data_IF_536681601132
#
_entry.id   IF_536681601132
#
_cell.length_a   1.000
_cell.length_b   1.000
_cell.length_c   1.000
_cell.angle_alpha   90.00
_cell.angle_beta   90.00
_cell.angle_gamma   90.00
#
_symmetry.space_group_name_H-M   'P 1'
#
loop_
_entity.id
_entity.type
_entity.pdbx_description
1 polymer ?
#
# COMPACT_ATOMS: atom_id res chain seq x y z
N UNK A 1 -9.52 71.80 28.34
CA UNK A 1 -9.18 73.29 27.23
C UNK A 1 -9.74 73.19 26.37
N UNK A 2 -10.99 73.93 26.16
CA UNK A 2 -12.49 74.42 25.14
C UNK A 2 -11.54 74.37 23.91
N UNK A 3 -12.24 74.72 22.99
CA UNK A 3 -12.20 75.57 21.56
C UNK A 3 -12.97 74.76 20.25
N UNK A 4 -14.23 74.99 20.65
CA UNK A 4 -15.20 74.80 19.43
C UNK A 4 -14.97 76.08 18.00
N UNK A 5 -14.89 75.99 17.35
CA UNK A 5 -15.55 77.00 15.83
C UNK A 5 -15.99 76.13 14.46
N UNK A 6 -17.23 77.20 14.69
CA UNK A 6 -18.70 76.77 13.91
C UNK A 6 -18.51 76.98 12.56
N UNK A 7 -19.19 76.38 12.26
CA UNK A 7 -19.98 76.74 10.32
C UNK A 7 -20.21 78.20 9.79
N UNK A 8 -19.65 78.34 8.64
CA UNK A 8 -21.32 78.84 7.99
C UNK A 8 -21.58 78.17 7.03
N UNK A 9 -22.95 78.22 6.30
CA UNK A 9 -23.69 77.85 5.92
C UNK A 9 -23.72 79.13 4.60
N UNK A 10 -23.72 78.67 3.31
CA UNK A 10 -24.17 79.93 2.43
C UNK A 10 -25.43 78.98 1.26
N UNK A 11 -26.20 79.70 1.21
CA UNK A 11 -27.31 79.62 0.49
C UNK A 11 -27.25 79.51 -1.41
N UNK A 12 -28.22 78.98 -1.91
CA UNK A 12 -28.74 79.17 -3.06
C UNK A 12 -28.14 79.39 -4.23
N UNK A 13 -28.71 78.66 -5.53
CA UNK A 13 -29.84 79.23 -6.00
C UNK A 13 -30.45 77.94 -6.98
N UNK A 14 -31.51 77.75 -7.32
CA UNK A 14 -32.58 77.76 -8.33
C UNK A 14 -31.54 77.33 -9.69
N UNK A 15 -31.70 77.01 -10.62
CA UNK A 15 -31.62 77.10 -12.05
C UNK A 15 -32.27 75.48 -13.10
N UNK A 16 -33.72 75.64 -13.21
CA UNK A 16 -34.19 74.81 -13.86
C UNK A 16 -33.99 74.76 -15.38
N UNK A 17 -32.86 74.02 -15.68
CA UNK A 17 -32.48 73.91 -17.42
C UNK A 17 -33.37 72.15 -17.85
N UNK A 18 -34.26 72.32 -18.51
CA UNK A 18 -34.79 71.09 -19.49
C UNK A 18 -34.29 71.11 -20.59
N UNK A 19 -33.23 69.72 -20.39
CA UNK A 19 -32.84 69.21 -22.21
C UNK A 19 -32.75 67.79 -21.88
N UNK A 20 -33.88 67.49 -22.68
CA UNK A 20 -34.80 66.76 -23.44
C UNK A 20 -32.92 65.69 -24.63
N UNK A 21 -32.11 65.14 -23.64
CA UNK A 21 -31.48 63.91 -24.47
C UNK A 21 -32.30 62.81 -24.56
N UNK A 22 -32.28 62.74 -25.51
CA UNK A 22 -33.07 60.80 -26.52
C UNK A 22 -31.68 60.24 -25.76
N UNK A 23 -31.66 59.39 -24.94
CA UNK A 23 -30.63 58.56 -24.64
C UNK A 23 -31.18 57.26 -25.38
N UNK A 24 -30.01 56.48 -26.40
CA UNK A 24 -30.21 55.36 -26.94
C UNK A 24 -30.04 54.91 -25.32
N UNK A 25 -30.95 53.68 -25.12
CA UNK A 25 -30.64 52.67 -24.04
C UNK A 25 -29.54 51.47 -24.66
N UNK A 26 -28.64 51.65 -24.51
CA UNK A 26 -27.26 50.82 -24.76
C UNK A 26 -27.61 49.44 -23.84
N UNK A 27 -28.34 48.54 -24.48
CA UNK A 27 -28.84 47.30 -23.96
C UNK A 27 -27.15 46.66 -23.04
N UNK A 28 -26.46 46.86 -22.25
CA UNK A 28 -25.74 45.91 -21.32
C UNK A 28 -25.88 44.20 -21.77
N UNK A 29 -25.34 43.70 -23.13
CA UNK A 29 -24.72 41.94 -23.32
C UNK A 29 -24.32 41.79 -21.98
N UNK A 30 -24.85 41.31 -20.97
CA UNK A 30 -24.28 40.41 -20.14
C UNK A 30 -23.91 39.29 -20.92
N UNK A 31 -22.42 39.19 -21.35
CA UNK A 31 -21.67 38.11 -21.95
C UNK A 31 -21.78 36.97 -20.42
N UNK A 32 -23.20 36.22 -20.43
CA UNK A 32 -23.31 35.28 -19.49
C UNK A 32 -21.89 34.38 -20.28
N UNK A 33 -20.78 34.52 -18.99
CA UNK A 33 -19.56 32.90 -19.59
C UNK A 33 -20.17 31.66 -19.92
N UNK A 34 -20.20 31.05 -20.60
CA UNK A 34 -20.50 29.54 -21.39
C UNK A 34 -20.38 28.59 -19.54
N UNK A 35 -21.56 28.22 -19.39
CA UNK A 35 -21.50 27.31 -18.76
C UNK A 35 -19.76 26.31 -18.49
N UNK A 36 -19.19 26.08 -17.78
CA UNK A 36 -17.89 25.43 -17.48
C UNK A 36 -18.63 23.85 -17.93
N UNK A 37 -18.17 23.58 -19.05
CA UNK A 37 -18.53 21.94 -19.01
C UNK A 37 -17.43 21.33 -17.99
N UNK A 38 -18.46 20.50 -17.22
CA UNK A 38 -17.80 19.73 -16.08
C UNK A 38 -17.33 18.95 -16.68
N UNK A 39 -15.83 19.09 -16.54
CA UNK A 39 -15.11 17.78 -17.49
C UNK A 39 -15.33 16.40 -16.58
N UNK A 40 -16.11 15.56 -17.64
CA UNK A 40 -16.61 13.92 -17.67
C UNK A 40 -15.13 13.43 -17.18
N UNK A 41 -15.21 13.15 -16.52
CA UNK A 41 -13.56 11.78 -15.95
C UNK A 41 -14.18 10.44 -16.00
N UNK A 42 -13.48 9.81 -16.73
CA UNK A 42 -13.61 8.36 -16.99
C UNK A 42 -13.47 7.28 -15.99
N UNK A 43 -14.35 6.79 -15.77
CA UNK A 43 -14.00 5.94 -14.73
C UNK A 43 -14.12 4.35 -15.20
N UNK A 44 -13.75 3.84 -13.98
CA UNK A 44 -13.97 2.34 -13.97
C UNK A 44 -13.86 1.68 -12.43
N UNK A 45 -13.82 0.33 -12.50
CA UNK A 45 -13.31 -0.52 -11.61
C UNK A 45 -11.68 -1.11 -10.83
N UNK A 46 -10.94 -0.52 -9.90
CA UNK A 46 -9.96 -0.75 -9.69
C UNK A 46 -10.02 -2.10 -8.59
N UNK A 47 -9.01 -3.21 -8.59
CA UNK A 47 -9.09 -4.00 -7.82
C UNK A 47 -7.61 -4.34 -7.57
N UNK A 48 -8.08 -4.53 -5.78
CA UNK A 48 -6.81 -4.66 -4.86
C UNK A 48 -7.01 -5.90 -4.27
N UNK A 49 -5.50 -6.53 -4.86
CA UNK A 49 -4.98 -7.80 -4.77
C UNK A 49 -3.78 -8.38 -3.82
N UNK A 50 -3.75 -9.49 -3.35
CA UNK A 50 -2.24 -9.96 -2.45
C UNK A 50 -1.91 -11.16 -3.16
N UNK A 51 -0.49 -11.07 -3.11
CA UNK A 51 0.00 -12.77 -3.74
C UNK A 51 1.02 -12.83 -2.84
N UNK A 52 1.04 -13.95 -2.66
CA UNK A 52 2.03 -14.83 -1.88
C UNK A 52 3.48 -15.48 -3.13
N UNK A 53 3.08 -15.61 -4.46
CA UNK A 53 3.68 -16.35 -5.19
C UNK A 53 3.20 -18.16 -4.89
N UNK A 54 3.91 -18.75 -6.17
CA UNK A 54 3.63 -20.06 -5.91
C UNK A 54 4.35 -20.79 -4.66
N UNK A 55 5.52 -20.06 -4.21
CA UNK A 55 6.04 -21.06 -2.82
C UNK A 55 5.20 -20.32 -1.81
N UNK A 56 4.54 -20.13 -1.60
CA UNK A 56 3.42 -20.34 -0.10
C UNK A 56 2.18 -20.88 -0.67
N UNK A 57 1.71 -20.87 -1.90
CA UNK A 57 0.47 -22.04 -2.42
C UNK A 57 1.31 -23.31 -2.87
N UNK A 58 2.37 -23.94 -3.35
CA UNK A 58 3.33 -25.04 -3.49
C UNK A 58 4.05 -25.72 -2.64
N UNK A 59 4.46 -24.95 -1.50
CA UNK A 59 5.69 -24.77 -0.97
C UNK A 59 6.83 -24.96 -1.26
N UNK A 60 8.12 -24.91 -0.46
CA UNK A 60 9.85 -25.01 -1.21
C UNK A 60 10.39 -25.47 -0.70
N UNK A 61 11.82 -25.60 -1.08
CA UNK A 61 13.04 -26.03 -0.08
C UNK A 61 13.65 -25.07 -0.14
N UNK A 62 13.84 -24.25 1.54
CA UNK A 62 14.52 -23.30 1.77
C UNK A 62 16.19 -23.37 1.85
N UNK A 63 16.94 -21.95 1.77
CA UNK A 63 18.59 -22.16 1.33
C UNK A 63 18.88 -23.52 2.43
N UNK A 64 18.55 -23.62 3.64
CA UNK A 64 19.16 -24.65 4.15
C UNK A 64 18.94 -26.11 4.28
N UNK A 65 17.59 -26.19 3.42
CA UNK A 65 17.13 -27.92 2.97
C UNK A 65 16.23 -28.34 3.72
N UNK A 66 15.46 -27.06 4.64
CA UNK A 66 13.90 -27.67 4.91
C UNK A 66 13.11 -27.32 3.69
N UNK A 67 12.41 -28.62 3.60
CA UNK A 67 11.20 -28.72 2.64
C UNK A 67 9.80 -28.30 3.50
N UNK A 68 9.92 -26.90 2.90
CA UNK A 68 8.40 -25.88 3.45
C UNK A 68 6.94 -26.52 2.87
N UNK A 69 5.69 -26.15 3.46
CA UNK A 69 4.51 -26.50 3.09
C UNK A 69 3.72 -25.35 4.27
N UNK A 70 2.90 -24.83 3.70
CA UNK A 70 1.74 -23.95 4.02
C UNK A 70 0.34 -24.50 4.16
N UNK A 71 -0.13 -24.52 5.31
CA UNK A 71 -2.08 -24.66 5.64
C UNK A 71 -2.05 -23.38 5.31
N UNK A 72 -1.51 -22.36 5.80
CA UNK A 72 -1.98 -20.81 6.06
C UNK A 72 -0.70 -19.93 6.07
N UNK A 73 -1.10 -18.51 5.54
CA UNK A 73 0.09 -17.60 4.89
C UNK A 73 -0.94 -16.46 5.23
N UNK A 74 -1.56 -16.36 6.51
CA UNK A 74 -2.48 -14.67 6.81
C UNK A 74 -1.06 -13.83 6.72
N UNK A 75 -1.97 -12.70 5.86
CA UNK A 75 -1.33 -11.17 5.95
C UNK A 75 -2.22 -10.24 6.09
N UNK A 76 -2.45 -9.35 7.48
CA UNK A 76 -3.40 -8.18 7.81
C UNK A 76 -3.17 -7.14 6.76
N UNK A 77 -3.88 -6.61 5.91
CA UNK A 77 -3.63 -5.16 5.56
C UNK A 77 -4.91 -3.90 5.98
N UNK A 78 -4.40 -2.65 5.65
CA UNK A 78 -4.75 -1.37 6.60
C UNK A 78 -4.58 -0.21 5.77
N UNK A 79 -4.98 0.77 5.94
CA UNK A 79 -4.58 1.88 4.89
C UNK A 79 -4.89 2.06 3.55
N UNK A 80 -4.95 0.83 2.83
CA UNK A 80 -4.37 1.05 1.17
C UNK A 80 -4.98 1.69 0.79
N UNK A 81 -3.92 2.42 -0.59
CA UNK A 81 -3.95 3.23 -1.39
C UNK A 81 -3.45 3.29 -2.44
N UNK A 82 -4.13 3.31 -3.68
CA UNK A 82 -3.89 3.72 -4.85
C UNK A 82 -3.51 4.98 -5.74
N UNK A 83 -2.34 5.03 -6.07
CA UNK A 83 -2.34 6.56 -6.47
C UNK A 83 -1.68 6.18 -8.09
N UNK A 84 -2.40 7.44 -8.91
CA UNK A 84 -1.84 8.38 -10.46
C UNK A 84 -0.85 9.25 -9.70
N UNK A 85 0.55 8.63 -10.48
CA UNK A 85 1.66 10.12 -9.99
C UNK A 85 2.14 10.36 -11.44
N UNK A 86 2.66 11.68 -11.67
CA UNK A 86 3.35 12.12 -12.80
C UNK A 86 4.32 12.93 -12.44
N UNK A 87 5.83 12.57 -12.48
CA UNK A 87 6.19 11.37 -13.25
C UNK A 87 5.49 10.14 -12.16
N UNK A 88 6.05 8.95 -12.77
CA UNK A 88 5.86 7.41 -12.03
C UNK A 88 6.34 7.39 -11.02
N UNK A 89 6.18 6.96 -9.93
CA UNK A 89 6.52 7.08 -8.27
C UNK A 89 7.83 6.02 -8.66
N UNK A 90 8.99 6.56 -8.02
CA UNK A 90 9.88 5.63 -7.70
C UNK A 90 10.76 6.19 -6.36
N UNK A 91 10.73 4.51 -6.27
CA UNK A 91 11.44 4.88 -4.13
C UNK A 91 12.26 5.57 -3.89
N UNK A 92 13.77 5.91 -4.70
CA UNK A 92 13.97 7.66 -4.71
C UNK A 92 13.90 8.77 -4.41
N UNK A 93 12.32 8.40 -4.63
CA UNK A 93 11.73 9.87 -4.45
C UNK A 93 11.61 10.09 -3.08
N UNK A 94 11.63 8.59 -2.16
CA UNK A 94 11.27 8.84 -0.67
C UNK A 94 9.86 9.17 -0.52
N UNK A 95 9.21 9.62 1.02
CA UNK A 95 7.96 9.43 1.27
C UNK A 95 7.15 10.33 0.75
N UNK A 96 8.28 11.77 0.66
CA UNK A 96 8.44 12.86 0.21
C UNK A 96 7.13 12.59 -1.20
N UNK A 97 5.82 12.91 -1.99
CA UNK A 97 5.01 12.45 -2.90
C UNK A 97 4.44 12.73 -3.42
N UNK A 98 3.62 13.24 -2.54
CA UNK A 98 2.33 14.13 -2.58
C UNK A 98 2.06 15.21 -3.64
N UNK A 99 3.44 15.86 -3.60
CA UNK A 99 2.73 16.67 -5.16
C UNK A 99 2.97 15.91 -6.59
N UNK A 100 3.23 15.14 -6.28
CA UNK A 100 3.59 14.24 -7.81
C UNK A 100 1.51 13.25 -8.11
N UNK A 101 0.46 13.92 -6.58
CA UNK A 101 -0.33 12.67 -6.94
C UNK A 101 -1.34 13.60 -7.63
N UNK A 102 -1.80 12.50 -8.62
CA UNK A 102 -3.08 13.42 -9.90
C UNK A 102 -4.41 12.96 -9.14
N UNK A 103 -4.06 11.33 -8.71
CA UNK A 103 -5.54 10.73 -8.25
C UNK A 103 -4.96 10.06 -7.39
N UNK A 104 -6.09 9.59 -6.01
CA UNK A 104 -6.27 8.31 -5.00
C UNK A 104 -7.61 7.88 -5.07
N UNK A 105 -7.05 6.71 -4.39
CA UNK A 105 -8.55 5.92 -4.27
C UNK A 105 -8.08 5.06 -3.02
N UNK A 106 -8.70 5.23 -2.46
CA UNK A 106 -8.63 4.27 -0.61
C UNK A 106 -9.59 2.55 -0.47
N UNK A 107 -8.87 1.83 -0.07
CA UNK A 107 -9.49 1.04 -0.35
C UNK A 107 -9.79 0.68 1.37
N UNK A 108 -10.96 0.84 1.73
CA UNK A 108 -11.43 1.24 3.68
C UNK A 108 -11.29 -0.39 4.36
N UNK A 109 -10.83 -0.43 5.68
CA UNK A 109 -10.96 -1.63 6.52
C UNK A 109 -9.82 -2.03 7.01
N UNK A 110 -9.81 -3.02 7.84
CA UNK A 110 -8.62 -4.01 7.83
C UNK A 110 -8.86 -5.44 7.07
N UNK A 111 -8.07 -5.85 6.22
CA UNK A 111 -8.43 -6.88 5.49
C UNK A 111 -7.54 -8.29 6.39
N UNK A 112 -7.50 -9.32 6.25
CA UNK A 112 -7.19 -11.00 6.37
C UNK A 112 -7.50 -11.14 5.81
N UNK A 113 -6.21 -11.90 4.42
CA UNK A 113 -6.30 -12.69 3.51
C UNK A 113 -5.00 -13.45 3.36
N UNK A 114 -5.62 -14.87 3.81
CA UNK A 114 -4.68 -16.43 3.27
C UNK A 114 -3.99 -16.16 2.00
N UNK A 115 -2.76 -15.92 1.89
CA UNK A 115 -1.88 -16.17 0.85
C UNK A 115 -1.71 -17.73 0.48
N UNK A 116 -2.18 -18.15 1.11
CA UNK A 116 -1.81 -20.15 1.02
C UNK A 116 -3.29 -20.94 0.67
N UNK A 117 -4.14 -19.99 -0.03
CA UNK A 117 -5.59 -20.57 -0.77
C UNK A 117 -5.32 -20.88 -2.08
N UNK A 118 -4.80 -22.18 -2.24
CA UNK A 118 -5.08 -22.34 -3.83
C UNK A 118 -5.88 -21.65 -5.03
N UNK A 119 -7.15 -21.37 -4.44
CA UNK A 119 -7.32 -21.13 -5.35
C UNK A 119 -7.82 -19.40 -5.21
N UNK A 120 -6.86 -18.53 -4.60
CA UNK A 120 -6.58 -17.17 -4.63
C UNK A 120 -5.28 -16.81 -5.35
N UNK A 121 -5.11 -17.19 -6.64
CA UNK A 121 -3.85 -16.76 -7.61
C UNK A 121 -4.18 -15.23 -8.11
N UNK A 122 -4.23 -14.04 -8.14
CA UNK A 122 -3.90 -13.42 -6.11
C UNK A 122 -4.94 -13.04 -5.91
N UNK A 123 -4.77 -13.40 -4.40
CA UNK A 123 -6.23 -13.08 -3.62
C UNK A 123 -7.13 -11.68 -3.63
N UNK A 124 -8.19 -11.50 -3.98
CA UNK A 124 -8.87 -10.27 -3.92
C UNK A 124 -9.26 -9.67 -2.63
N UNK A 125 -8.24 -8.67 -2.26
CA UNK A 125 -8.67 -7.71 -0.77
C UNK A 125 -9.51 -7.37 -1.11
N UNK A 126 -10.09 -6.55 -1.85
CA UNK A 126 -11.10 -5.89 -2.46
C UNK A 126 -11.22 -4.76 -3.65
N UNK A 127 -12.16 -4.11 -4.14
CA UNK A 127 -12.27 -3.43 -5.08
C UNK A 127 -13.03 -1.74 -4.68
N UNK A 128 -12.75 -0.87 -5.60
CA UNK A 128 -13.60 0.39 -5.78
C UNK A 128 -13.59 0.61 -7.28
N UNK A 129 -15.10 1.54 -7.22
CA UNK A 129 -15.98 1.22 -8.64
C UNK A 129 -15.94 2.59 -8.50
N UNK A 130 -16.15 2.97 -9.77
CA UNK A 130 -16.04 4.71 -10.54
C UNK A 130 -15.25 5.58 -10.18
N UNK A 131 -13.98 4.72 -9.97
CA UNK A 131 -12.84 5.72 -9.88
C UNK A 131 -11.91 5.82 -10.85
N UNK A 132 -11.15 6.91 -10.99
CA UNK A 132 -10.79 7.66 -12.11
C UNK A 132 -10.20 6.30 -13.23
N UNK A 133 -10.43 6.10 -14.52
CA UNK A 133 -9.25 5.75 -15.38
C UNK A 133 -8.20 6.53 -15.28
N UNK A 134 -6.70 5.56 -15.75
CA UNK A 134 -5.21 6.23 -15.69
C UNK A 134 -4.77 5.07 -15.21
N UNK A 135 -3.28 5.31 -15.31
CA UNK A 135 -2.43 4.82 -14.89
C UNK A 135 -2.03 4.91 -13.17
N UNK A 136 -2.25 3.78 -12.25
CA UNK A 136 -1.69 3.66 -10.85
C UNK A 136 -0.42 3.00 -10.86
N UNK A 137 0.39 4.38 -10.37
CA UNK A 137 1.56 3.98 -10.73
C UNK A 137 1.85 4.07 -9.28
N UNK A 138 1.83 3.66 -8.05
CA UNK A 138 2.06 3.60 -6.71
C UNK A 138 1.27 3.21 -5.92
N UNK A 139 1.63 2.19 -4.80
CA UNK A 139 0.65 1.60 -3.98
C UNK A 139 1.20 1.73 -2.35
N UNK A 140 0.71 2.51 -1.49
CA UNK A 140 0.52 2.41 -0.31
C UNK A 140 -0.33 1.39 0.55
N UNK A 141 0.29 0.47 1.29
CA UNK A 141 -0.74 -0.10 2.60
C UNK A 141 0.25 -0.06 3.93
N UNK A 142 -0.31 -0.72 5.07
CA UNK A 142 0.31 -1.14 6.00
C UNK A 142 -0.49 -2.65 6.61
N UNK A 143 0.80 -2.94 6.84
CA UNK A 143 0.97 -4.58 7.72
C UNK A 143 0.54 -4.17 8.77
N UNK A 144 -0.53 -4.11 9.63
CA UNK A 144 -1.36 -3.50 10.66
C UNK A 144 -1.59 -5.39 11.42
N UNK A 145 -1.42 -5.33 13.17
CA UNK A 145 -1.80 -6.17 13.74
C UNK A 145 -3.92 -7.04 13.42
N UNK A 146 -3.59 -8.23 13.43
CA UNK A 146 -5.14 -8.48 12.83
C UNK A 146 -5.99 -8.33 14.80
N UNK A 147 -7.50 -7.44 14.09
CA UNK A 147 -7.77 -7.31 15.17
C UNK A 147 -8.83 -8.67 15.72
N UNK A 148 -9.10 -9.57 15.02
CA UNK A 148 -9.36 -10.52 15.62
C UNK A 148 -9.05 -11.38 14.07
N UNK A 149 -9.75 -12.55 14.48
CA UNK A 149 -9.85 -13.54 13.40
C UNK A 149 -8.48 -14.96 13.68
N UNK A 150 -8.15 -15.60 12.38
CA UNK A 150 -7.39 -16.75 12.50
C UNK A 150 -6.31 -15.99 12.95
N UNK A 151 -5.52 -14.38 12.51
CA UNK A 151 -3.99 -14.10 12.63
C UNK A 151 -4.35 -12.79 13.68
N UNK A 152 -5.65 -13.00 14.71
CA UNK A 152 -5.48 -12.16 15.87
C UNK A 152 -4.08 -12.21 16.69
N UNK A 153 -3.68 -10.51 16.68
CA UNK A 153 -2.39 -10.17 16.84
C UNK A 153 -1.41 -10.06 15.96
N UNK A 154 -1.14 -10.47 15.03
CA UNK A 154 0.02 -10.47 14.13
C UNK A 154 -0.52 -10.05 12.65
N UNK A 155 0.58 -9.43 12.13
CA UNK A 155 0.45 -8.86 10.88
C UNK A 155 0.75 -10.09 10.15
N UNK A 156 1.24 -10.98 9.78
CA UNK A 156 1.63 -11.93 9.16
C UNK A 156 1.52 -13.49 9.89
N UNK A 157 0.97 -14.20 9.59
CA UNK A 157 0.81 -15.43 10.48
C UNK A 157 0.35 -16.65 9.60
N UNK A 158 2.44 -17.51 9.70
CA UNK A 158 2.43 -18.37 8.47
C UNK A 158 1.86 -19.90 9.80
N UNK A 159 1.54 -21.02 9.11
CA UNK A 159 1.29 -21.85 9.58
C UNK A 159 1.35 -22.94 8.30
N UNK A 160 2.08 -23.96 9.11
CA UNK A 160 2.80 -25.42 7.65
C UNK A 160 3.38 -26.29 8.32
N UNK A 161 4.14 -26.87 7.66
CA UNK A 161 5.02 -27.94 7.93
C UNK A 161 6.58 -28.03 7.45
N UNK A 162 7.23 -28.21 8.53
CA UNK A 162 8.89 -28.21 7.86
C UNK A 162 9.53 -29.68 7.47
N UNK A 163 10.23 -30.00 6.71
CA UNK A 163 10.65 -31.15 6.78
C UNK A 163 11.84 -31.59 6.02
N UNK A 164 13.00 -32.19 6.71
CA UNK A 164 14.21 -32.42 6.94
C UNK A 164 14.88 -33.21 6.83
N UNK A 165 16.12 -34.62 6.31
CA UNK A 165 15.90 -35.48 6.41
C UNK A 165 15.63 -36.39 7.68
N UNK A 166 14.01 -36.61 7.18
CA UNK A 166 13.21 -37.61 7.83
C UNK A 166 12.73 -36.68 9.40
N UNK A 167 13.22 -35.48 9.54
CA UNK A 167 12.48 -34.73 10.87
C UNK A 167 11.16 -34.01 9.94
N UNK A 168 9.95 -34.22 10.97
CA UNK A 168 9.04 -33.53 10.93
C UNK A 168 8.93 -32.01 11.71
N UNK A 169 8.74 -30.97 11.37
CA UNK A 169 8.01 -30.21 12.35
C UNK A 169 7.01 -29.08 11.96
N UNK A 170 6.10 -29.15 12.56
CA UNK A 170 4.70 -28.43 12.42
C UNK A 170 5.02 -26.89 13.20
N UNK A 171 4.80 -25.78 12.52
CA UNK A 171 5.01 -24.72 13.07
C UNK A 171 3.81 -23.49 12.37
N UNK A 172 3.90 -22.67 13.77
CA UNK A 172 3.33 -21.56 13.77
C UNK A 172 4.24 -19.99 14.27
N UNK A 173 4.63 -19.37 12.73
CA UNK A 173 5.39 -18.87 12.64
C UNK A 173 4.38 -17.26 12.57
N UNK A 174 4.50 -16.72 13.89
CA UNK A 174 3.71 -14.78 13.77
C UNK A 174 4.50 -13.81 13.54
N UNK A 175 4.55 -13.11 12.63
CA UNK A 175 5.21 -11.40 12.94
C UNK A 175 4.07 -10.60 13.44
N UNK A 176 4.66 -9.51 14.62
CA UNK A 176 3.51 -8.94 15.44
C UNK A 176 3.75 -7.43 15.10
N UNK A 177 5.49 -6.69 14.59
CA UNK A 177 5.31 -5.42 14.10
C UNK A 177 4.81 -5.13 13.04
N UNK A 178 4.24 -4.01 13.42
CA UNK A 178 3.54 -3.16 12.42
C UNK A 178 4.19 -2.36 11.35
N UNK A 179 4.11 -2.32 10.00
CA UNK A 179 5.29 -2.06 8.98
C UNK A 179 4.34 -1.17 7.73
N UNK A 180 4.52 0.20 7.44
CA UNK A 180 3.94 0.80 6.33
C UNK A 180 4.70 0.78 4.87
N UNK A 181 4.29 0.55 3.98
CA UNK A 181 4.98 0.07 2.75
C UNK A 181 4.55 1.23 1.82
N UNK A 182 5.37 1.34 0.94
CA UNK A 182 5.19 2.26 0.10
C UNK A 182 5.66 1.69 -1.81
N UNK A 183 5.18 1.39 -2.45
CA UNK A 183 5.82 0.58 -3.77
C UNK A 183 5.44 1.64 -4.75
N UNK A 184 6.49 1.43 -5.90
CA UNK A 184 6.09 1.96 -6.91
C UNK A 184 5.55 1.27 -8.46
N UNK A 185 5.81 1.61 -9.52
CA UNK A 185 5.21 0.75 -10.40
C UNK A 185 5.38 -0.11 -11.03
N UNK A 186 4.39 -1.05 -11.23
CA UNK A 186 4.25 -2.64 -10.98
C UNK A 186 5.28 -3.14 -12.02
N UNK A 187 6.34 -3.98 -11.35
CA UNK A 187 7.55 -4.51 -12.22
C UNK A 187 7.19 -6.49 -12.01
N UNK A 188 7.03 -6.67 -13.34
CA UNK A 188 6.87 -8.03 -13.43
C UNK A 188 5.97 -8.15 -14.83
N UNK A 189 5.84 -9.44 -15.19
CA UNK A 189 5.20 -10.11 -16.61
C UNK A 189 3.81 -9.11 -17.12
N UNK A 190 3.44 -9.51 -16.56
CA UNK A 190 1.73 -8.37 -17.17
C UNK A 190 1.77 -6.80 -16.16
N UNK A 191 1.56 -5.98 -17.18
CA UNK A 191 1.36 -4.46 -16.46
C UNK A 191 0.23 -4.36 -16.12
N UNK A 192 -0.07 -3.81 -14.54
CA UNK A 192 -0.68 -3.54 -13.61
C UNK A 192 -1.01 -2.08 -13.50
N UNK A 193 -2.52 -2.11 -13.18
CA UNK A 193 -2.77 -0.76 -12.58
C UNK A 193 -2.99 0.37 -13.65
N UNK A 194 -3.14 -0.46 -14.99
CA UNK A 194 -4.14 0.62 -16.21
C UNK A 194 -5.17 -0.11 -16.75
N UNK A 195 -6.16 1.37 -15.67
CA UNK A 195 -7.48 0.82 -15.84
C UNK A 195 -8.13 2.27 -16.79
N UNK A 196 -8.89 1.38 -17.85
CA UNK A 196 -9.49 1.91 -18.87
C UNK A 196 -11.06 2.61 -18.51
N UNK A 197 -11.65 3.15 -19.36
CA UNK A 197 -12.82 3.59 -19.06
C UNK A 197 -13.92 2.64 -18.86
N UNK A 198 -14.75 2.56 -18.13
CA UNK A 198 -16.03 1.50 -18.08
C UNK A 198 -15.02 0.29 -17.40
N UNK A 199 -13.93 -0.02 -17.83
CA UNK A 199 -12.80 -1.36 -17.91
C UNK A 199 -12.59 -1.39 -16.29
N UNK A 200 -11.90 -2.52 -15.57
CA UNK A 200 -11.45 -3.33 -15.10
C UNK A 200 -10.11 -3.48 -14.50
N UNK A 201 -9.21 -3.37 -13.55
CA UNK A 201 -7.74 -2.94 -13.58
C UNK A 201 -7.48 -4.01 -12.13
N UNK A 202 -6.63 -4.55 -12.12
CA UNK A 202 -5.99 -4.63 -10.86
C UNK A 202 -4.52 -3.78 -10.71
N UNK A 203 -4.31 -3.62 -9.38
CA UNK A 203 -3.04 -3.44 -8.54
C UNK A 203 -2.96 -4.65 -7.30
N UNK A 204 -1.13 -4.90 -7.36
CA UNK A 204 -1.17 -5.90 -6.48
C UNK A 204 0.06 -5.36 -5.62
N UNK A 205 -0.27 -6.20 -4.08
CA UNK A 205 0.84 -6.26 -3.10
C UNK A 205 1.20 -7.84 -3.39
N UNK A 206 2.55 -7.76 -3.44
CA UNK A 206 3.29 -8.88 -3.52
C UNK A 206 4.47 -9.88 -2.32
N UNK A 207 4.02 -10.74 -2.23
CA UNK A 207 4.92 -11.25 -0.97
C UNK A 207 5.91 -11.85 -0.82
N UNK A 208 7.12 -11.96 -0.87
CA UNK A 208 8.11 -12.58 -1.19
C UNK A 208 8.43 -13.57 0.09
N UNK A 209 8.24 -14.56 0.44
CA UNK A 209 8.65 -15.47 1.66
C UNK A 209 9.74 -16.27 1.44
N UNK A 210 10.41 -15.87 0.54
CA UNK A 210 11.54 -16.75 0.36
C UNK A 210 12.73 -15.47 0.75
N UNK A 211 12.54 -14.46 0.28
CA UNK A 211 13.40 -13.46 1.39
C UNK A 211 13.41 -13.77 2.75
N UNK A 212 12.52 -14.49 3.42
CA UNK A 212 12.71 -14.83 4.90
C UNK A 212 13.44 -16.11 5.31
N UNK A 213 13.30 -17.11 4.08
CA UNK A 213 13.67 -18.55 4.01
C UNK A 213 14.90 -19.13 3.32
N UNK A 214 15.20 -17.60 2.18
CA UNK A 214 16.13 -18.60 1.20
C UNK A 214 15.46 -19.62 0.29
N UNK A 215 16.40 -19.96 -1.07
CA UNK A 215 15.94 -20.39 -1.51
C UNK A 215 17.26 -21.57 -2.01
N UNK A 216 17.08 -22.78 -1.65
CA UNK A 216 17.70 -23.89 -2.23
C UNK A 216 18.14 -24.01 -3.38
N UNK A 217 17.34 -23.58 -4.66
CA UNK A 217 18.16 -23.93 -6.30
C UNK A 217 18.74 -22.44 -6.79
N UNK A 218 18.66 -21.32 -5.70
CA UNK A 218 19.71 -20.45 -5.98
C UNK A 218 21.16 -20.89 -5.19
N UNK A 219 22.14 -19.60 -5.80
CA UNK A 219 23.39 -19.76 -5.33
C UNK A 219 23.83 -19.34 -4.20
N UNK A 220 24.23 -19.95 -3.06
CA UNK A 220 24.62 -20.33 -1.65
C UNK A 220 25.13 -18.70 -1.30
N UNK A 221 25.58 -18.04 -2.27
CA UNK A 221 26.24 -16.77 -2.30
C UNK A 221 25.31 -15.25 -3.02
N UNK A 222 24.30 -15.80 -3.40
CA UNK A 222 23.62 -14.72 -3.66
C UNK A 222 22.73 -13.97 -3.01
N UNK A 223 22.33 -12.58 -3.13
CA UNK A 223 22.05 -11.58 -2.44
C UNK A 223 20.48 -12.13 -1.14
N UNK A 224 19.81 -12.54 -2.22
CA UNK A 224 18.72 -13.54 -1.69
C UNK A 224 19.20 -14.43 -0.29
N UNK A 225 19.62 -15.80 -0.48
CA UNK A 225 20.26 -16.35 0.30
C UNK A 225 21.08 -15.68 1.44
N UNK A 226 22.08 -14.76 1.15
CA UNK A 226 22.63 -14.17 2.24
C UNK A 226 22.04 -13.68 3.30
N UNK A 227 20.95 -12.52 2.92
CA UNK A 227 20.31 -12.26 3.56
C UNK A 227 18.81 -12.79 4.21
N UNK A 228 18.45 -13.86 4.12
CA UNK A 228 17.31 -15.01 4.34
C UNK A 228 17.83 -15.08 5.86
N UNK A 229 16.62 -15.18 6.79
CA UNK A 229 17.32 -16.10 7.76
C UNK A 229 17.10 -17.79 7.77
N UNK A 230 16.63 -18.27 6.94
CA UNK A 230 16.54 -19.60 6.23
C UNK A 230 15.88 -20.03 7.59
N UNK A 231 15.29 -21.97 7.61
CA UNK A 231 14.61 -22.10 8.43
C UNK A 231 15.17 -22.96 9.73
N UNK A 232 16.30 -23.39 9.44
CA UNK A 232 17.53 -24.01 10.56
C UNK A 232 17.58 -23.67 11.71
N UNK A 233 17.31 -22.06 11.82
CA UNK A 233 17.70 -21.20 12.89
C UNK A 233 16.25 -21.41 13.67
N UNK A 234 15.52 -21.88 13.30
CA UNK A 234 13.65 -21.93 13.67
C UNK A 234 13.53 -23.42 14.29
N UNK A 235 13.83 -24.31 13.26
CA UNK A 235 13.78 -25.45 14.26
C UNK A 235 14.58 -26.33 15.08
N UNK A 236 15.82 -25.37 15.11
CA UNK A 236 16.82 -25.71 16.54
C UNK A 236 15.85 -25.54 17.53
N UNK A 237 14.52 -24.20 17.63
CA UNK A 237 14.02 -23.86 18.58
C UNK A 237 12.74 -25.41 18.84
N UNK A 238 12.28 -25.65 17.94
CA UNK A 238 11.44 -26.66 18.22
C UNK A 238 11.52 -27.43 19.20
N UNK A 239 10.23 -27.94 20.06
CA UNK A 239 10.26 -28.75 21.17
C UNK A 239 8.89 -30.29 20.44
N UNK A 240 9.88 -31.62 20.24
CA UNK A 240 9.16 -32.58 20.11
C UNK A 240 8.32 -32.01 18.79
N UNK A 241 9.11 -31.65 18.22
CA UNK A 241 8.24 -31.63 16.32
C UNK A 241 7.41 -30.43 16.21
N UNK A 242 7.21 -29.96 17.43
CA UNK A 242 6.19 -28.72 17.26
C UNK A 242 7.24 -26.90 17.43
N UNK A 243 6.76 -26.10 16.94
CA UNK A 243 7.39 -24.88 16.61
C UNK A 243 6.34 -23.74 16.96
N UNK A 244 5.76 -22.92 17.98
CA UNK A 244 5.00 -21.67 18.18
C UNK A 244 5.73 -20.67 18.17
N UNK A 245 5.67 -19.39 17.82
CA UNK A 245 6.82 -18.53 18.10
C UNK A 245 6.22 -17.23 17.61
N UNK A 246 6.62 -16.18 17.98
CA UNK A 246 6.52 -15.13 17.76
C UNK A 246 7.74 -14.25 17.08
N UNK A 247 7.47 -12.97 16.25
CA UNK A 247 8.68 -12.41 16.30
C UNK A 247 9.59 -11.74 17.49
N UNK A 248 8.26 -11.50 18.55
CA UNK A 248 8.57 -10.65 20.23
C UNK A 248 9.43 -11.98 20.87
N UNK A 249 8.79 -13.49 20.49
CA UNK A 249 9.19 -14.56 20.98
C UNK A 249 11.11 -14.79 20.84
N UNK A 250 11.20 -14.39 19.39
CA UNK A 250 12.05 -14.58 18.46
C UNK A 250 13.47 -13.71 18.79
N UNK A 251 12.84 -12.43 18.69
CA UNK A 251 13.95 -11.57 19.56
C UNK A 251 14.93 -11.87 20.99
N UNK A 252 13.91 -12.70 21.82
CA UNK A 252 15.07 -13.15 23.00
C UNK A 252 15.57 -14.69 23.02
N UNK A 253 15.02 -15.01 21.64
CA UNK A 253 15.52 -16.65 21.71
C UNK A 253 17.00 -16.93 20.60
N UNK A 254 16.78 -16.09 19.74
CA UNK A 254 17.40 -16.05 18.59
C UNK A 254 18.78 -15.21 19.14
N UNK A 255 20.41 -15.81 18.19
CA UNK A 255 21.55 -14.70 18.14
C UNK A 255 20.95 -13.41 17.35
N UNK A 256 21.97 -12.41 18.45
CA UNK A 256 21.42 -10.70 18.06
C UNK A 256 21.98 -10.46 16.37
N UNK A 257 22.21 -11.23 15.49
CA UNK A 257 22.20 -11.19 14.16
C UNK A 257 21.26 -11.85 13.24
N UNK A 258 20.91 -13.02 13.86
CA UNK A 258 19.94 -13.89 13.32
C UNK A 258 18.49 -12.81 13.39
N UNK A 259 18.76 -12.34 14.69
CA UNK A 259 17.16 -10.81 15.24
C UNK A 259 17.36 -9.44 13.93
N UNK A 260 18.80 -9.26 13.78
CA UNK A 260 18.80 -8.27 12.45
C UNK A 260 18.35 -8.49 11.57
N UNK A 261 18.58 -9.78 10.43
CA UNK A 261 18.39 -10.27 9.85
C UNK A 261 16.53 -10.20 9.65
N UNK A 262 16.34 -10.99 10.55
CA UNK A 262 14.48 -11.45 10.80
C UNK A 262 14.05 -10.19 10.94
N UNK A 263 14.89 -8.28 10.93
CA UNK A 263 13.98 -7.50 11.32
C UNK A 263 14.40 -6.60 10.22
N UNK A 264 14.96 -7.20 9.32
CA UNK A 264 15.47 -6.49 7.98
C UNK A 264 14.59 -7.33 6.87
N UNK A 265 14.30 -8.43 6.80
CA UNK A 265 13.21 -9.19 6.00
C UNK A 265 12.21 -8.46 6.42
N UNK A 266 11.61 -8.04 7.25
CA UNK A 266 10.18 -7.52 7.64
C UNK A 266 10.00 -6.35 6.30
N UNK A 267 11.15 -5.73 6.20
CA UNK A 267 10.78 -4.20 5.34
C UNK A 267 11.19 -4.35 3.91
N UNK A 268 11.69 -5.66 3.89
CA UNK A 268 11.72 -6.55 2.48
C UNK A 268 10.56 -7.46 1.58
N UNK A 269 9.87 -8.05 2.66
CA UNK A 269 8.84 -9.10 2.46
C UNK A 269 8.12 -8.82 1.47
N UNK A 270 7.06 -7.41 1.47
CA UNK A 270 6.53 -7.30 0.34
C UNK A 270 6.86 -5.85 -0.71
N UNK A 271 6.37 -5.88 -2.27
CA UNK A 271 6.82 -5.36 -2.88
C UNK A 271 5.39 -4.64 -3.89
N UNK A 272 5.90 -4.39 -4.80
CA UNK A 272 4.61 -4.26 -6.24
C UNK A 272 5.42 -4.86 -6.85
N UNK A 273 5.19 -6.43 -7.38
CA UNK A 273 5.34 -7.27 -8.08
C UNK A 273 7.27 -7.01 -7.78
N UNK A 274 7.99 -7.27 -8.29
CA UNK A 274 9.53 -7.55 -8.49
C UNK A 274 10.20 -5.92 -8.16
N UNK A 275 9.28 -4.86 -8.18
CA UNK A 275 9.75 -3.41 -7.72
C UNK A 275 10.20 -3.56 -6.44
N UNK A 276 11.51 -2.52 -5.85
CA UNK A 276 11.84 -2.19 -4.87
C UNK A 276 10.22 -1.31 -4.41
N UNK A 277 10.52 -1.32 -3.29
CA UNK A 277 9.46 -0.87 -2.17
C UNK A 277 10.03 -0.31 -0.96
N UNK A 278 9.62 1.38 -0.24
CA UNK A 278 9.75 2.15 0.75
C UNK A 278 9.18 1.29 2.07
N UNK A 279 10.12 0.73 3.14
CA UNK A 279 9.33 0.13 3.97
C UNK A 279 9.82 0.79 5.23
N UNK A 280 8.59 1.36 6.62
CA UNK A 280 9.60 1.66 7.81
C UNK A 280 8.11 1.26 8.62
N UNK A 281 8.79 0.43 10.25
CA UNK A 281 7.98 -0.02 11.29
C UNK A 281 7.22 1.45 11.89
N UNK A 282 6.21 0.64 12.00
CA UNK A 282 5.23 1.59 12.66
C UNK A 282 5.49 1.49 14.23
N UNK A 283 5.60 2.84 15.09
CA UNK A 283 5.82 2.67 16.33
C UNK A 283 4.19 2.44 17.39
#
# INVERSE_FOLDING_TARGET
MKRVWRLPAIYLTVLLALLLVAGCAAEQVVDEEPPEEEEVIDTGTLVFTANGEDFIREGFVCKDGWELSFDHAYVTLASISAFQTGPPFDTAMGWEFEDLVQARVDLAGVHIVDLADPDADPAVVGEAAAVPAGRYNALYWEMVRAPSGPAEGFVVLMIGTAEKDGETISFSLGLDREVAILGGDYVGDERKGILQADGRADVEMTFHFDHLFGDYDEDPDDELNLEALGFGPLAALAVGGELEVSLSDLETMLAADQVEILLAVMTHLAHVGEGHALAVFLD
#
